data_IF_695969665391
#
_entry.id   IF_695969665391
#
_cell.length_a   1.000
_cell.length_b   1.000
_cell.length_c   1.000
_cell.angle_alpha   90.00
_cell.angle_beta   90.00
_cell.angle_gamma   90.00
#
_symmetry.space_group_name_H-M   'P 1'
#
loop_
_entity.id
_entity.type
_entity.pdbx_description
1 polymer ?
#
# COMPACT_ATOMS: atom_id res chain seq x y z
N UNK A 1 35.31 -7.42 -33.37
CA UNK A 1 34.77 -6.31 -34.25
C UNK A 1 33.28 -6.67 -34.57
N UNK A 2 31.98 -6.31 -34.34
CA UNK A 2 30.75 -6.74 -34.32
C UNK A 2 30.20 -7.56 -32.87
N UNK A 3 30.04 -6.82 -32.06
CA UNK A 3 28.71 -7.10 -30.35
C UNK A 3 27.75 -5.97 -31.73
N UNK A 4 26.61 -6.89 -32.30
CA UNK A 4 25.82 -6.00 -32.36
C UNK A 4 24.71 -6.36 -31.03
N UNK A 5 24.53 -4.87 -30.55
CA UNK A 5 23.82 -4.49 -29.58
C UNK A 5 21.91 -5.09 -30.04
N UNK A 6 21.67 -6.04 -29.37
CA UNK A 6 19.89 -6.38 -29.89
C UNK A 6 19.91 -5.68 -28.32
N UNK A 7 18.93 -4.22 -28.80
CA UNK A 7 17.45 -3.59 -28.28
C UNK A 7 16.44 -4.04 -29.10
N UNK A 8 15.99 -5.56 -28.87
CA UNK A 8 14.63 -5.61 -29.39
C UNK A 8 13.77 -5.01 -28.73
N UNK A 9 13.46 -3.76 -28.86
CA UNK A 9 12.31 -3.07 -28.65
C UNK A 9 12.12 -2.15 -29.81
N UNK A 10 11.56 -2.54 -31.08
CA UNK A 10 11.52 -1.75 -32.51
C UNK A 10 9.84 -2.22 -32.74
N UNK A 11 9.12 -2.61 -31.78
CA UNK A 11 8.02 -2.75 -32.31
C UNK A 11 7.04 -1.41 -32.08
N UNK A 12 7.46 -0.34 -32.85
CA UNK A 12 5.97 0.90 -33.05
C UNK A 12 4.71 0.14 -32.38
N UNK A 13 4.54 0.17 -31.43
CA UNK A 13 3.72 0.42 -30.37
C UNK A 13 2.44 1.57 -31.13
N UNK A 14 1.82 0.87 -31.86
CA UNK A 14 0.35 1.73 -32.54
C UNK A 14 -0.06 1.77 -30.88
N UNK A 15 -0.22 2.62 -30.19
CA UNK A 15 -1.03 3.19 -29.08
C UNK A 15 -2.93 2.94 -29.72
N UNK A 16 -3.37 1.70 -29.59
CA UNK A 16 -4.64 1.36 -30.16
C UNK A 16 -5.12 2.39 -28.83
N UNK A 17 -6.32 3.44 -29.03
CA UNK A 17 -6.97 4.13 -28.41
C UNK A 17 -7.99 3.64 -27.49
N UNK A 18 -7.69 2.24 -26.92
CA UNK A 18 -8.12 1.60 -25.84
C UNK A 18 -7.50 1.60 -24.45
N UNK A 19 -8.30 2.05 -23.93
CA UNK A 19 -7.89 2.38 -22.27
C UNK A 19 -7.13 1.57 -21.44
N UNK A 20 -6.14 2.60 -20.98
CA UNK A 20 -4.85 1.88 -20.03
C UNK A 20 -5.44 0.63 -19.46
N UNK A 21 -4.80 -0.45 -19.33
CA UNK A 21 -4.42 -1.42 -18.66
C UNK A 21 -4.35 -1.63 -17.51
N UNK A 22 -3.12 -0.56 -16.89
CA UNK A 22 -3.24 -0.44 -15.57
C UNK A 22 -3.91 1.01 -15.29
N UNK A 23 -3.71 1.30 -13.54
CA UNK A 23 -4.74 2.43 -13.27
C UNK A 23 -3.61 2.96 -13.98
N UNK A 24 -2.44 3.44 -13.44
CA UNK A 24 -1.21 3.80 -13.33
C UNK A 24 0.16 3.17 -13.84
N UNK A 25 0.70 3.50 -14.90
CA UNK A 25 2.45 3.17 -15.46
C UNK A 25 3.37 4.40 -15.99
N UNK A 26 4.42 4.27 -15.95
CA UNK A 26 5.65 4.98 -16.08
C UNK A 26 5.79 4.06 -17.32
N UNK A 27 6.36 4.72 -18.25
CA UNK A 27 7.16 4.30 -19.68
C UNK A 27 8.40 5.24 -19.51
N UNK A 28 9.50 4.46 -19.43
CA UNK A 28 10.81 5.39 -19.78
C UNK A 28 11.38 4.67 -21.57
N UNK A 29 12.20 5.76 -21.83
CA UNK A 29 12.63 5.76 -23.55
C UNK A 29 13.72 6.48 -23.20
N UNK A 30 14.98 5.65 -23.60
CA UNK A 30 16.44 6.39 -23.75
C UNK A 30 16.20 7.12 -24.97
N UNK A 31 16.60 8.50 -25.24
CA UNK A 31 16.58 9.13 -26.58
C UNK A 31 18.29 9.84 -26.57
N UNK A 32 18.62 9.90 -27.95
CA UNK A 32 19.24 10.09 -28.32
C UNK A 32 19.04 10.95 -29.46
N UNK A 33 19.72 12.89 -28.70
CA UNK A 33 19.57 13.51 -29.91
C UNK A 33 20.74 13.65 -30.47
N UNK A 34 21.82 12.90 -30.51
CA UNK A 34 23.23 13.03 -31.67
C UNK A 34 22.87 11.48 -32.45
N UNK A 35 23.20 11.44 -33.81
CA UNK A 35 23.50 10.89 -34.36
C UNK A 35 24.95 9.60 -34.34
N UNK A 36 25.59 10.16 -33.35
CA UNK A 36 26.65 9.21 -32.93
C UNK A 36 26.67 9.18 -31.68
N UNK A 37 26.28 7.82 -30.86
CA UNK A 37 26.36 7.00 -29.44
C UNK A 37 27.51 7.84 -29.05
N UNK A 38 27.23 8.75 -28.17
CA UNK A 38 27.80 9.10 -27.04
C UNK A 38 27.36 9.23 -25.35
N UNK A 39 27.58 8.09 -24.92
CA UNK A 39 26.92 7.81 -23.70
C UNK A 39 26.59 8.80 -22.63
N UNK A 40 27.32 10.74 -23.08
CA UNK A 40 26.97 11.83 -22.06
C UNK A 40 25.84 12.46 -22.64
N UNK A 41 24.76 11.78 -23.66
CA UNK A 41 23.96 12.76 -25.20
C UNK A 41 22.50 12.22 -24.86
N UNK A 42 22.19 10.91 -24.13
CA UNK A 42 21.37 10.20 -23.97
C UNK A 42 20.21 10.96 -22.82
N UNK A 43 19.26 11.48 -22.95
CA UNK A 43 18.03 11.68 -22.42
C UNK A 43 16.94 10.72 -22.29
N UNK A 44 16.21 10.50 -21.02
CA UNK A 44 15.59 9.79 -20.41
C UNK A 44 14.09 10.53 -20.48
N UNK A 45 13.70 9.92 -21.82
CA UNK A 45 11.96 10.21 -21.99
C UNK A 45 10.91 9.37 -21.11
N UNK A 46 10.20 9.73 -20.33
CA UNK A 46 9.85 9.57 -19.22
C UNK A 46 7.58 10.08 -19.77
N UNK A 47 7.26 8.98 -20.06
CA UNK A 47 6.01 9.07 -20.24
C UNK A 47 4.94 8.18 -19.03
N UNK A 48 3.63 9.02 -18.99
CA UNK A 48 3.35 8.61 -18.18
C UNK A 48 1.57 8.35 -18.36
N UNK A 49 1.08 7.00 -18.88
CA UNK A 49 -0.16 6.60 -18.70
C UNK A 49 -0.74 6.30 -17.70
N UNK A 50 -2.40 6.71 -17.80
CA UNK A 50 -3.59 6.35 -16.37
C UNK A 50 -4.58 6.58 -16.77
N UNK A 51 -5.37 5.83 -15.77
CA UNK A 51 -6.58 6.06 -16.18
C UNK A 51 -7.60 7.62 -15.81
N UNK A 52 -8.01 8.17 -17.36
CA UNK A 52 -8.91 9.28 -16.71
C UNK A 52 -10.59 9.27 -15.77
N UNK A 53 -10.82 7.90 -15.89
CA UNK A 53 -11.69 8.17 -14.75
C UNK A 53 -11.38 7.70 -13.38
N UNK A 54 -10.38 7.42 -13.34
CA UNK A 54 -9.05 7.53 -11.57
C UNK A 54 -8.41 8.69 -11.31
N UNK A 55 -8.14 9.31 -12.12
CA UNK A 55 -6.98 10.65 -12.28
C UNK A 55 -7.46 11.48 -13.17
N UNK A 56 -7.31 12.91 -12.26
CA UNK A 56 -7.72 13.90 -13.28
C UNK A 56 -6.35 14.52 -14.07
N UNK A 57 -5.96 15.18 -14.88
CA UNK A 57 -4.58 15.15 -15.44
C UNK A 57 -4.23 16.95 -14.05
N UNK A 58 -4.47 17.39 -13.67
CA UNK A 58 -3.86 17.67 -12.58
C UNK A 58 -3.73 16.96 -11.75
N UNK A 59 -4.00 16.25 -11.47
CA UNK A 59 -3.14 15.12 -9.75
C UNK A 59 -2.18 14.33 -11.06
N UNK A 60 -2.03 14.14 -11.91
CA UNK A 60 -0.90 13.56 -12.76
C UNK A 60 -0.07 14.39 -13.13
N UNK A 61 -0.61 15.42 -12.98
CA UNK A 61 0.94 16.68 -13.29
C UNK A 61 1.52 16.68 -12.12
N UNK A 62 1.04 16.86 -10.98
CA UNK A 62 1.52 17.16 -9.28
C UNK A 62 2.37 15.74 -8.99
N UNK A 63 1.66 14.60 -9.77
CA UNK A 63 2.76 13.25 -9.55
C UNK A 63 3.80 13.32 -10.33
N UNK A 64 3.57 14.00 -11.68
CA UNK A 64 5.03 13.70 -12.44
C UNK A 64 5.73 14.70 -12.01
N UNK A 65 5.45 16.35 -11.18
CA UNK A 65 6.27 17.14 -10.95
C UNK A 65 7.06 16.57 -9.24
N UNK A 66 6.32 15.83 -8.22
CA UNK A 66 6.96 15.11 -7.71
C UNK A 66 7.85 13.77 -7.59
N UNK A 67 7.35 12.95 -9.08
CA UNK A 67 8.52 12.31 -9.43
C UNK A 67 9.81 12.61 -9.84
N UNK A 68 10.02 13.83 -10.81
CA UNK A 68 10.95 14.31 -11.32
C UNK A 68 11.78 15.10 -9.88
N UNK A 69 11.26 15.91 -9.00
CA UNK A 69 12.17 16.26 -7.70
C UNK A 69 12.58 15.03 -7.10
N UNK A 70 11.68 14.04 -7.16
CA UNK A 70 12.64 12.50 -6.43
C UNK A 70 13.60 12.15 -6.96
N UNK A 71 13.04 11.61 -8.35
CA UNK A 71 14.76 11.97 -9.29
C UNK A 71 15.79 12.79 -9.26
N UNK A 72 15.45 13.42 -9.51
CA UNK A 72 16.75 14.73 -9.11
C UNK A 72 17.22 14.78 -7.88
N UNK A 73 16.55 14.53 -6.86
CA UNK A 73 17.42 14.32 -5.77
C UNK A 73 17.56 13.08 -4.89
N UNK A 74 17.70 11.88 -5.26
CA UNK A 74 17.90 10.63 -5.54
C UNK A 74 19.61 10.80 -6.33
N UNK A 75 19.60 11.18 -7.76
CA UNK A 75 20.80 11.50 -8.63
C UNK A 75 21.87 12.73 -8.16
N UNK A 76 20.94 13.51 -7.18
CA UNK A 76 22.39 14.48 -6.18
C UNK A 76 23.02 13.67 -4.99
N UNK A 77 22.36 12.69 -4.58
CA UNK A 77 22.69 12.19 -3.48
C UNK A 77 22.31 10.60 -3.51
N UNK A 78 22.99 9.35 -3.90
CA UNK A 78 22.59 8.27 -4.16
C UNK A 78 23.04 7.19 -2.96
N UNK A 79 23.67 8.04 -2.29
CA UNK A 79 24.26 7.24 -0.77
C UNK A 79 23.16 7.70 0.19
N UNK A 80 22.25 8.18 0.02
CA UNK A 80 20.94 8.24 1.24
C UNK A 80 20.62 7.24 1.53
N UNK A 81 19.54 6.65 2.22
CA UNK A 81 18.28 6.12 2.42
C UNK A 81 17.33 6.46 2.07
N UNK A 82 16.77 5.47 0.96
CA UNK A 82 15.36 5.76 0.54
C UNK A 82 14.34 6.83 0.65
N UNK A 83 14.28 5.73 2.11
CA UNK A 83 13.46 7.33 3.48
C UNK A 83 13.87 8.82 3.51
N UNK A 84 14.30 9.30 3.24
CA UNK A 84 15.66 10.64 3.61
C UNK A 84 15.32 11.15 2.17
N UNK A 85 15.19 10.49 1.03
CA UNK A 85 15.02 11.14 -0.28
C UNK A 85 13.66 12.25 -0.22
N UNK A 86 13.61 13.39 -0.03
CA UNK A 86 12.75 14.50 0.12
C UNK A 86 11.95 14.32 -1.01
N UNK A 87 10.39 14.50 -1.39
CA UNK A 87 9.38 14.42 -2.40
C UNK A 87 9.12 15.91 -3.12
N UNK A 88 9.88 16.82 -2.34
CA UNK A 88 9.43 18.27 -2.04
C UNK A 88 10.38 19.00 -2.84
N UNK A 89 10.40 19.98 -3.23
CA UNK A 89 11.12 20.82 -4.12
C UNK A 89 11.64 22.11 -2.94
N UNK A 90 12.76 22.36 -2.41
CA UNK A 90 13.39 23.02 -1.59
C UNK A 90 13.79 22.14 -0.08
N UNK A 91 14.61 21.46 -0.42
CA UNK A 91 14.83 20.63 0.60
C UNK A 91 15.76 21.33 1.94
N UNK A 92 15.35 21.59 2.59
CA UNK A 92 15.65 22.42 4.37
C UNK A 92 14.92 21.38 5.29
N UNK A 93 14.83 20.34 5.68
CA UNK A 93 14.74 20.06 6.97
C UNK A 93 13.36 20.47 8.11
N UNK A 94 11.98 20.45 7.42
CA UNK A 94 10.99 20.52 7.73
C UNK A 94 10.81 19.21 8.68
N UNK A 95 10.61 19.06 9.94
CA UNK A 95 10.43 17.72 10.51
C UNK A 95 9.12 17.76 9.77
N UNK A 96 8.62 15.84 9.93
CA UNK A 96 7.72 14.99 9.36
C UNK A 96 6.42 16.01 9.76
N UNK A 97 5.35 16.46 9.48
CA UNK A 97 4.36 17.47 9.74
C UNK A 97 3.50 18.11 8.71
N UNK A 98 4.46 18.96 8.29
CA UNK A 98 3.78 20.19 6.79
C UNK A 98 4.03 19.43 5.52
N UNK A 99 3.07 17.87 5.01
CA UNK A 99 2.90 17.63 3.86
C UNK A 99 1.78 18.24 3.25
N UNK A 100 0.83 18.69 4.19
CA UNK A 100 -0.62 18.88 3.83
C UNK A 100 -1.09 20.40 3.27
N UNK A 101 0.27 21.19 3.37
CA UNK A 101 -0.36 22.64 3.22
C UNK A 101 -0.75 23.30 1.46
N UNK A 102 0.78 22.48 1.04
CA UNK A 102 0.95 22.56 -0.95
C UNK A 102 -0.42 22.28 -1.34
N UNK A 103 -0.82 21.41 -1.58
CA UNK A 103 -1.87 20.68 -2.13
C UNK A 103 -3.63 21.30 -1.78
N UNK A 104 -3.09 22.30 -0.68
CA UNK A 104 -4.50 22.69 -0.07
C UNK A 104 -4.37 24.02 -0.79
N UNK A 105 -3.18 25.07 -1.04
CA UNK A 105 -3.11 26.32 -1.67
C UNK A 105 -3.45 26.52 -2.87
N UNK A 106 -3.11 24.95 -3.49
CA UNK A 106 -3.36 24.79 -5.06
C UNK A 106 -4.94 24.61 -5.07
N UNK A 107 -5.29 24.14 -4.14
CA UNK A 107 -7.10 23.82 -4.61
C UNK A 107 -7.52 24.87 -3.84
N UNK A 108 -7.59 25.72 -2.80
CA UNK A 108 -8.11 27.00 -2.24
C UNK A 108 -7.26 28.12 -3.35
N UNK A 109 -6.38 27.88 -4.19
CA UNK A 109 -6.87 29.17 -5.85
C UNK A 109 -7.63 28.96 -6.46
N UNK A 110 -8.01 27.53 -6.57
CA UNK A 110 -9.14 26.59 -8.19
C UNK A 110 -10.33 26.97 -7.17
N UNK A 111 -11.13 27.17 -5.65
CA UNK A 111 -11.99 27.47 -5.73
C UNK A 111 -12.70 29.14 -5.62
N UNK A 112 -11.58 29.84 -5.39
CA UNK A 112 -11.68 30.96 -5.57
C UNK A 112 -11.87 31.84 -7.10
N UNK A 113 -11.60 30.95 -8.08
CA UNK A 113 -11.62 31.52 -9.95
C UNK A 113 -12.91 30.65 -10.37
N UNK A 114 -13.36 29.80 -9.65
CA UNK A 114 -14.93 29.50 -10.00
C UNK A 114 -16.53 29.70 -9.53
N UNK A 115 -15.54 30.68 -8.25
CA UNK A 115 -16.77 31.09 -7.05
C UNK A 115 -17.20 32.58 -7.43
N UNK A 116 -17.44 32.32 -8.35
CA UNK A 116 -18.37 33.63 -9.68
C UNK A 116 -19.93 33.58 -10.02
N UNK A 117 -20.83 32.48 -9.44
CA UNK A 117 -22.12 32.41 -10.12
C UNK A 117 -22.54 30.81 -9.07
N UNK A 118 -23.21 31.68 -8.13
CA UNK A 118 -24.54 30.49 -7.27
C UNK A 118 -24.27 28.85 -7.35
N UNK A 119 -23.60 28.50 -6.74
CA UNK A 119 -23.74 26.89 -6.07
C UNK A 119 -23.75 26.48 -5.42
N UNK A 120 -24.58 26.78 -3.82
CA UNK A 120 -24.47 25.92 -2.67
C UNK A 120 -24.16 24.29 -2.85
N UNK A 121 -22.53 24.13 -3.66
CA UNK A 121 -22.76 22.74 -3.64
C UNK A 121 -21.57 22.55 -2.19
N UNK A 122 -22.26 22.12 -1.29
CA UNK A 122 -21.75 21.52 -0.08
C UNK A 122 -20.09 20.79 0.15
N UNK A 123 -19.32 21.80 0.15
CA UNK A 123 -17.96 21.75 0.80
C UNK A 123 -18.05 20.15 1.42
N UNK A 124 -17.89 19.31 0.87
CA UNK A 124 -16.67 18.07 1.43
C UNK A 124 -15.52 18.28 2.31
N UNK A 125 -15.27 18.76 3.37
CA UNK A 125 -14.09 18.86 4.10
C UNK A 125 -13.91 17.55 3.88
N UNK A 126 -12.44 17.36 3.45
CA UNK A 126 -11.74 16.02 3.06
C UNK A 126 -11.03 15.83 5.09
N UNK A 127 -11.59 16.58 5.85
CA UNK A 127 -10.91 16.72 7.22
C UNK A 127 -11.57 14.74 8.02
N UNK A 128 -11.45 14.60 7.66
CA UNK A 128 -12.17 12.97 8.37
C UNK A 128 -11.10 11.67 8.58
N UNK A 129 -10.07 11.57 8.54
CA UNK A 129 -9.71 10.37 8.80
C UNK A 129 -9.59 10.74 10.06
N UNK A 130 -10.98 9.99 10.50
CA UNK A 130 -11.03 10.03 12.21
C UNK A 130 -10.31 9.02 12.90
N UNK A 131 -8.78 9.46 13.98
CA UNK A 131 -7.97 8.73 14.35
C UNK A 131 -9.23 7.89 15.46
N UNK A 132 -9.71 8.04 15.64
CA UNK A 132 -10.51 6.98 16.45
C UNK A 132 -11.32 5.89 15.53
N UNK A 133 -11.19 5.89 14.37
CA UNK A 133 -12.04 4.66 13.43
C UNK A 133 -10.55 3.71 13.10
N UNK A 134 -10.39 2.69 14.56
CA UNK A 134 -9.68 1.81 13.90
C UNK A 134 -10.43 0.53 13.57
N UNK A 135 -9.62 0.14 12.80
CA UNK A 135 -10.23 -1.46 12.18
C UNK A 135 -10.81 -2.06 12.82
N UNK A 136 -10.67 -2.59 14.18
CA UNK A 136 -11.79 -2.98 15.04
C UNK A 136 -13.09 -2.92 15.25
N UNK A 137 -13.25 -1.75 15.25
CA UNK A 137 -14.64 -0.49 15.44
C UNK A 137 -15.41 -0.38 14.10
N UNK A 138 -14.79 -0.54 12.94
CA UNK A 138 -15.15 -1.37 11.79
C UNK A 138 -15.77 -2.52 11.43
N UNK A 139 -14.75 -3.22 12.06
CA UNK A 139 -14.53 -4.67 11.68
C UNK A 139 -15.98 -4.96 12.47
N UNK A 140 -16.36 -4.70 13.62
CA UNK A 140 -17.13 -4.51 15.06
C UNK A 140 -18.62 -4.54 14.61
N UNK A 141 -18.61 -3.14 13.95
CA UNK A 141 -20.11 -1.98 13.08
C UNK A 141 -20.48 -3.47 11.95
N UNK A 142 -19.60 -3.82 10.97
CA UNK A 142 -20.09 -4.73 9.91
C UNK A 142 -20.88 -6.26 10.62
N UNK A 143 -20.02 -6.73 11.33
CA UNK A 143 -20.31 -8.17 12.56
C UNK A 143 -21.76 -7.75 12.74
N UNK A 144 -21.87 -6.96 13.50
CA UNK A 144 -23.47 -5.82 13.95
C UNK A 144 -24.60 -5.97 12.73
N UNK A 145 -24.22 -5.62 11.98
CA UNK A 145 -25.03 -4.89 10.74
C UNK A 145 -25.36 -5.74 9.91
N UNK A 146 -24.45 -7.43 10.08
CA UNK A 146 -24.76 -8.00 8.88
C UNK A 146 -24.21 -9.13 9.25
N UNK A 147 -24.53 -9.97 10.35
CA UNK A 147 -24.40 -11.02 11.26
C UNK A 147 -24.06 -12.62 10.64
N UNK A 148 -25.30 -12.64 9.53
CA UNK A 148 -25.24 -13.80 8.56
C UNK A 148 -24.81 -13.78 7.20
N UNK A 149 -24.16 -12.82 7.03
CA UNK A 149 -23.30 -12.58 5.66
C UNK A 149 -22.45 -13.11 5.29
N UNK A 150 -22.00 -13.73 4.48
CA UNK A 150 -20.54 -14.84 4.11
C UNK A 150 -19.77 -13.57 4.12
N UNK A 151 -18.23 -13.77 5.08
CA UNK A 151 -17.75 -12.80 5.46
C UNK A 151 -16.39 -13.37 4.80
N UNK A 152 -15.90 -15.23 4.37
CA UNK A 152 -15.27 -15.48 4.05
C UNK A 152 -15.30 -16.46 3.59
N UNK A 153 -14.82 -16.29 2.13
CA UNK A 153 -14.71 -17.91 1.50
C UNK A 153 -13.82 -18.25 0.94
N UNK A 154 -13.68 -19.55 1.37
CA UNK A 154 -12.10 -20.04 0.74
C UNK A 154 -12.25 -21.57 0.50
N UNK A 155 -11.28 -21.29 -0.88
CA UNK A 155 -11.42 -22.03 -1.65
C UNK A 155 -10.30 -22.78 -1.54
N UNK A 156 -10.26 -24.17 -0.97
CA UNK A 156 -8.86 -24.88 -1.36
C UNK A 156 -8.32 -24.88 -2.05
N UNK A 157 -7.09 -24.62 -2.64
CA UNK A 157 -6.62 -24.52 -4.13
C UNK A 157 -6.65 -26.17 -4.20
N UNK A 158 -6.98 -26.68 -5.12
CA UNK A 158 -7.32 -28.24 -5.02
C UNK A 158 -6.32 -28.59 -5.91
N UNK A 159 -5.26 -29.29 -5.70
CA UNK A 159 -4.53 -30.71 -6.65
C UNK A 159 -5.30 -31.32 -6.51
N UNK A 160 -5.84 -31.86 -8.16
CA UNK A 160 -6.35 -32.60 -8.67
C UNK A 160 -7.40 -33.36 -7.50
N UNK A 161 -8.23 -32.83 -7.56
CA UNK A 161 -9.93 -34.31 -7.50
C UNK A 161 -10.43 -34.38 -6.16
N UNK A 162 -10.16 -33.48 -5.15
CA UNK A 162 -10.77 -33.36 -4.10
C UNK A 162 -12.10 -32.55 -3.88
N UNK A 163 -13.32 -33.30 -3.81
CA UNK A 163 -14.37 -32.83 -3.48
C UNK A 163 -14.84 -31.82 -2.06
N UNK A 164 -13.57 -31.48 -1.21
CA UNK A 164 -13.70 -30.82 -0.19
C UNK A 164 -14.76 -29.80 -0.35
N UNK A 165 -15.90 -29.46 0.55
CA UNK A 165 -16.73 -28.61 0.74
C UNK A 165 -16.14 -27.28 0.74
N UNK A 166 -16.69 -26.33 0.06
CA UNK A 166 -15.87 -25.18 0.50
C UNK A 166 -16.50 -24.64 1.79
N UNK A 167 -15.45 -24.35 2.45
CA UNK A 167 -15.78 -23.40 3.94
C UNK A 167 -15.98 -21.64 3.87
N UNK A 168 -17.54 -21.73 3.79
CA UNK A 168 -18.02 -20.27 4.20
C UNK A 168 -18.37 -19.94 5.50
N UNK A 169 -17.88 -18.71 5.74
CA UNK A 169 -17.90 -18.75 7.24
C UNK A 169 -18.67 -17.03 7.19
N UNK A 170 -19.70 -17.17 8.44
CA UNK A 170 -20.34 -15.95 8.55
C UNK A 170 -19.65 -14.51 9.32
N UNK A 171 -20.00 -13.33 9.27
CA UNK A 171 -19.47 -12.37 9.82
C UNK A 171 -19.35 -12.44 11.08
N UNK A 172 -20.70 -13.00 11.55
CA UNK A 172 -20.78 -13.14 13.14
C UNK A 172 -19.56 -14.60 13.54
N UNK A 173 -19.62 -16.31 13.10
CA UNK A 173 -18.88 -17.09 13.42
C UNK A 173 -17.51 -16.33 13.38
N UNK A 174 -17.30 -15.51 11.85
CA UNK A 174 -15.71 -14.95 12.37
C UNK A 174 -15.46 -14.50 12.97
N UNK A 175 -15.92 -13.49 13.48
CA UNK A 175 -15.82 -12.54 15.03
C UNK A 175 -15.90 -13.25 16.28
N UNK A 176 -16.64 -14.28 16.37
CA UNK A 176 -16.78 -15.37 17.45
C UNK A 176 -15.60 -16.03 17.91
N UNK A 177 -15.00 -16.53 16.25
CA UNK A 177 -14.34 -17.73 16.43
C UNK A 177 -12.56 -16.70 16.68
N UNK A 178 -12.74 -15.53 16.30
CA UNK A 178 -11.41 -14.54 16.36
C UNK A 178 -11.79 -13.94 17.52
N UNK A 179 -13.11 -13.82 18.66
CA UNK A 179 -12.81 -13.35 19.66
C UNK A 179 -12.47 -14.62 20.83
N UNK A 180 -12.61 -16.03 20.38
CA UNK A 180 -12.26 -16.70 21.15
C UNK A 180 -10.64 -16.90 21.24
N UNK A 181 -10.13 -17.00 20.10
CA UNK A 181 -8.80 -17.33 20.13
C UNK A 181 -8.14 -15.94 20.43
N UNK A 182 -8.47 -15.02 20.64
CA UNK A 182 -8.27 -13.23 20.96
C UNK A 182 -8.12 -13.41 22.42
N UNK A 183 -8.46 -14.26 23.15
CA UNK A 183 -9.40 -14.43 24.31
C UNK A 183 -8.17 -15.59 24.91
N UNK A 184 -7.86 -17.03 23.90
CA UNK A 184 -7.39 -17.59 24.43
C UNK A 184 -5.88 -17.13 24.80
N UNK A 185 -5.48 -16.22 23.39
CA UNK A 185 -4.16 -15.62 23.60
C UNK A 185 -3.98 -14.70 24.53
N UNK A 186 -4.72 -14.11 25.31
CA UNK A 186 -4.47 -13.24 26.72
C UNK A 186 -4.24 -13.94 27.75
N UNK A 187 -4.82 -15.41 27.68
CA UNK A 187 -4.64 -16.23 28.72
C UNK A 187 -3.28 -16.65 28.71
N UNK A 188 -2.85 -16.98 27.16
CA UNK A 188 -0.96 -17.07 27.49
C UNK A 188 -0.71 -16.23 27.35
N UNK A 189 -0.61 -14.85 28.30
CA UNK A 189 0.52 -13.92 28.61
C UNK A 189 0.39 -12.36 27.69
N UNK A 190 -0.41 -12.80 26.91
CA UNK A 190 -0.88 -11.51 25.99
C UNK A 190 -1.70 -10.29 26.76
N UNK A 191 -0.51 -9.43 27.77
CA UNK A 191 -1.37 -8.33 28.08
C UNK A 191 -2.07 -7.87 27.60
N UNK A 192 -2.90 -7.01 27.19
CA UNK A 192 -3.30 -5.46 26.68
C UNK A 192 -2.08 -4.57 27.47
N UNK A 193 -1.30 -3.92 26.49
CA UNK A 193 -0.48 -3.06 27.43
C UNK A 193 -1.21 -1.47 26.95
N UNK A 194 -1.01 -0.82 28.29
CA UNK A 194 -1.67 0.48 28.12
C UNK A 194 -1.39 1.27 26.96
N UNK A 195 -1.77 2.41 26.27
CA UNK A 195 -0.95 2.58 25.04
C UNK A 195 0.14 3.32 25.73
N UNK A 196 1.13 3.70 26.41
CA UNK A 196 1.50 4.36 26.67
C UNK A 196 3.29 3.64 26.80
N UNK A 197 3.02 2.63 26.73
CA UNK A 197 4.33 1.84 26.31
C UNK A 197 4.27 0.56 25.45
N UNK A 198 5.21 0.95 23.98
CA UNK A 198 5.35 0.08 22.98
C UNK A 198 5.80 -1.52 23.47
N UNK A 199 5.50 -1.86 24.57
CA UNK A 199 5.93 -3.33 24.75
C UNK A 199 5.36 -4.36 24.61
N UNK A 200 4.56 -4.92 23.28
CA UNK A 200 3.58 -5.53 23.53
C UNK A 200 4.20 -6.83 22.35
N UNK A 201 4.23 -7.80 22.93
CA UNK A 201 5.30 -9.28 22.08
C UNK A 201 4.72 -9.19 20.63
N UNK A 202 5.24 -9.00 19.62
CA UNK A 202 4.38 -9.79 18.44
C UNK A 202 4.15 -10.92 18.30
N UNK A 203 2.68 -11.66 17.55
CA UNK A 203 2.54 -12.64 17.32
C UNK A 203 2.89 -12.95 16.26
N UNK A 204 4.02 -14.13 15.93
CA UNK A 204 4.38 -14.61 14.78
C UNK A 204 3.33 -15.69 13.98
N UNK A 205 2.60 -15.14 12.73
CA UNK A 205 1.60 -16.40 11.87
C UNK A 205 2.78 -16.66 10.84
N UNK A 206 2.71 -17.97 11.06
CA UNK A 206 3.13 -18.85 10.09
C UNK A 206 2.69 -19.80 9.69
N UNK A 207 2.13 -19.80 8.41
CA UNK A 207 0.98 -20.87 7.45
C UNK A 207 0.89 -20.56 6.19
N UNK A 208 0.04 -21.50 5.62
CA UNK A 208 -0.50 -20.79 4.45
C UNK A 208 -1.82 -20.28 4.37
N UNK A 209 -1.94 -19.45 3.35
CA UNK A 209 -3.54 -18.80 3.06
C UNK A 209 -4.44 -19.65 3.28
N UNK A 210 -5.50 -19.91 4.33
CA UNK A 210 -6.50 -20.38 5.18
C UNK A 210 -7.01 -19.74 5.95
N UNK A 211 -8.60 -20.12 5.69
CA UNK A 211 -9.59 -19.11 6.92
C UNK A 211 -8.52 -18.86 8.26
N UNK A 212 -7.65 -19.98 8.93
CA UNK A 212 -7.07 -20.29 10.07
C UNK A 212 -5.99 -18.88 10.26
N UNK A 213 -5.31 -19.06 8.79
CA UNK A 213 -4.81 -17.47 8.69
C UNK A 213 -4.88 -16.00 9.28
N UNK A 214 -6.24 -15.62 8.43
CA UNK A 214 -6.96 -14.72 8.96
C UNK A 214 -7.57 -14.74 9.74
N UNK A 215 -8.00 -15.78 10.40
CA UNK A 215 -8.33 -16.02 11.63
C UNK A 215 -7.27 -15.15 12.87
N UNK A 216 -5.86 -16.00 12.58
CA UNK A 216 -4.96 -15.41 13.73
C UNK A 216 -4.96 -14.51 13.27
N UNK A 217 -4.89 -13.36 12.35
CA UNK A 217 -4.68 -11.76 11.98
C UNK A 217 -5.50 -10.70 13.17
N UNK A 218 -7.02 -11.30 12.58
CA UNK A 218 -7.93 -10.74 13.98
C UNK A 218 -8.02 -11.17 14.73
N UNK A 219 -7.42 -11.91 15.18
CA UNK A 219 -7.62 -12.51 16.94
C UNK A 219 -6.11 -11.62 17.48
N UNK A 220 -5.51 -11.25 16.58
CA UNK A 220 -3.89 -10.68 16.87
C UNK A 220 -4.80 -8.81 17.04
N UNK A 221 -4.88 -8.52 16.67
CA UNK A 221 -5.80 -7.15 16.43
C UNK A 221 -6.51 -7.02 17.75
N UNK A 222 -7.72 -7.98 17.44
CA UNK A 222 -8.73 -7.76 18.91
C UNK A 222 -8.20 -8.74 20.64
N UNK A 223 -6.62 -8.89 20.13
CA UNK A 223 -5.47 -9.19 21.60
C UNK A 223 -4.88 -7.64 22.01
N UNK A 224 -4.93 -7.08 21.26
CA UNK A 224 -4.68 -5.74 21.25
C UNK A 224 -2.92 -5.75 21.11
N UNK A 225 -2.61 -6.75 20.09
CA UNK A 225 -1.05 -6.97 19.80
C UNK A 225 -0.88 -6.93 17.89
N UNK A 226 0.23 -6.54 17.89
CA UNK A 226 0.25 -6.02 16.23
C UNK A 226 1.04 -8.23 15.78
N UNK A 227 1.01 -8.74 14.47
CA UNK A 227 1.05 -9.80 14.06
C UNK A 227 2.28 -9.35 12.69
N UNK A 228 3.22 -10.54 12.80
CA UNK A 228 3.97 -10.58 11.67
C UNK A 228 3.35 -11.72 11.11
N UNK A 229 3.46 -11.29 10.07
CA UNK A 229 2.94 -12.67 8.99
C UNK A 229 3.85 -13.46 8.36
N UNK A 230 4.42 -14.46 7.93
CA UNK A 230 5.46 -15.17 7.32
C UNK A 230 4.79 -16.07 6.32
N UNK A 231 5.82 -16.31 5.34
CA UNK A 231 5.55 -17.68 4.90
C UNK A 231 5.68 -18.62 5.03
N UNK A 232 5.12 -19.31 5.17
CA UNK A 232 5.15 -21.36 5.23
C UNK A 232 6.87 -21.55 4.85
N UNK A 233 7.42 -20.97 3.52
CA UNK A 233 7.86 -21.44 2.68
C UNK A 233 9.48 -20.39 3.15
N UNK A 234 9.09 -19.79 4.19
CA UNK A 234 10.36 -18.97 5.15
C UNK A 234 11.19 -20.05 5.43
N UNK A 235 12.63 -19.84 5.06
CA UNK A 235 13.91 -20.84 5.00
C UNK A 235 13.86 -20.44 6.44
N UNK A 236 14.19 -21.91 7.05
CA UNK A 236 14.47 -21.86 8.88
C UNK A 236 15.46 -21.01 9.46
N UNK A 237 16.92 -20.55 8.30
CA UNK A 237 17.68 -19.43 9.10
C UNK A 237 17.25 -18.22 9.55
N UNK A 238 16.07 -17.72 8.41
CA UNK A 238 15.81 -16.55 8.24
C UNK A 238 14.96 -16.28 9.35
N UNK A 239 13.83 -17.28 10.07
CA UNK A 239 12.69 -17.46 10.70
C UNK A 239 13.22 -17.54 12.19
N UNK A 240 14.26 -18.09 12.41
CA UNK A 240 15.15 -18.02 13.75
C UNK A 240 15.45 -16.44 13.83
N UNK A 241 16.19 -15.68 13.09
CA UNK A 241 16.64 -14.32 12.80
C UNK A 241 15.53 -13.42 13.01
N UNK A 242 14.43 -13.78 13.05
CA UNK A 242 12.81 -13.30 12.56
C UNK A 242 12.79 -13.19 14.60
N UNK A 243 12.89 -14.43 14.96
CA UNK A 243 12.54 -14.68 15.78
C UNK A 243 13.43 -13.84 17.32
N UNK A 244 14.31 -14.41 17.17
CA UNK A 244 15.86 -13.59 17.66
C UNK A 244 15.57 -11.95 18.08
N UNK A 245 15.27 -11.37 16.80
CA UNK A 245 15.31 -10.23 16.72
C UNK A 245 13.91 -9.39 17.74
N UNK A 246 12.74 -10.15 17.53
CA UNK A 246 10.76 -9.61 17.75
C UNK A 246 10.71 -9.98 18.92
N UNK A 247 11.54 -11.13 19.74
CA UNK A 247 11.25 -11.35 21.66
C UNK A 247 9.47 -11.82 20.94
N UNK A 248 8.54 -12.81 20.01
CA UNK A 248 7.52 -12.79 20.47
C UNK A 248 7.10 -13.87 21.44
N UNK A 249 5.87 -13.71 21.55
CA UNK A 249 5.14 -14.54 22.64
C UNK A 249 5.26 -16.19 22.19
N UNK A 250 6.32 -17.06 22.38
CA UNK A 250 6.29 -18.51 22.16
C UNK A 250 4.98 -18.97 22.43
#
# INVERSE_FOLDING_TARGET
>A
DRATDYCGWGEEYQIESGGSKFDLSFLGCLSSSSPTPSLSSQTLDLSLEYRSSLFSPYTVSSLLSSFSIFLRNWLSAPYLPLSDVGLVEGGQGKKEGEFIPLLRSLQEKEEREKGGEERKQKKRDNSLADPHNSVLKVLFEICNEFPDKEALIFQPSSSLGSLSPYSSLSYSSLFLHALSLANFLRECGLTPVPSTTFKTKPIIIIGPQSTHHILSQISSLLSHSFFIPLSHTTPLSRLLSIISLSDPLC
#
